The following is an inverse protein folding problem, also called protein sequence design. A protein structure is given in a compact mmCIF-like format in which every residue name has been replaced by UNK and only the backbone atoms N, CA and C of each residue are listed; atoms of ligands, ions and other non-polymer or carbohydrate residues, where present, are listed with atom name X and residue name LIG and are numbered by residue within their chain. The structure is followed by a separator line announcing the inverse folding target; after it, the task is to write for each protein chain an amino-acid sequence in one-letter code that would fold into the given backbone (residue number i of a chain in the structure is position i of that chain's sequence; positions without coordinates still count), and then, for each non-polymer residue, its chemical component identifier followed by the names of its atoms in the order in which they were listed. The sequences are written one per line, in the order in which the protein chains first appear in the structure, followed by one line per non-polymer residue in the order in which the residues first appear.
data_IF_719194926816
#
_entry.id   IF_719194926816
#
_cell.length_a   1.000
_cell.length_b   1.000
_cell.length_c   1.000
_cell.angle_alpha   90.00
_cell.angle_beta   90.00
_cell.angle_gamma   90.00
#
_symmetry.space_group_name_H-M   'P 1'
#
loop_
_entity.id
_entity.type
_entity.pdbx_description
1 polymer ?
#
# COMPACT_ATOMS: atom_id res chain seq x y z
N UNK A 1 4.00 -3.79 34.12
CA UNK A 1 4.50 -2.51 33.35
C UNK A 1 2.79 -2.75 32.01
N UNK A 2 2.43 -1.14 32.34
CA UNK A 2 1.10 -1.48 31.62
C UNK A 2 1.60 -1.38 29.98
N UNK A 3 1.22 -1.88 29.11
CA UNK A 3 1.45 -2.00 27.54
C UNK A 3 0.39 -0.98 27.06
N UNK A 4 0.98 -0.16 26.53
CA UNK A 4 0.15 1.27 25.81
C UNK A 4 0.34 1.09 24.44
N UNK A 5 -0.44 1.15 23.66
CA UNK A 5 -0.45 1.81 21.98
C UNK A 5 -1.38 3.35 21.79
N UNK A 6 0.09 3.87 21.58
CA UNK A 6 -0.66 5.27 20.81
C UNK A 6 -1.40 5.22 19.14
N UNK A 7 -2.38 5.23 18.66
CA UNK A 7 -3.37 4.90 17.87
C UNK A 7 -2.96 6.54 16.98
N UNK A 8 -3.02 7.47 17.68
CA UNK A 8 -2.58 8.69 16.82
C UNK A 8 -1.42 8.65 15.75
N UNK A 9 -0.62 8.30 15.91
CA UNK A 9 0.46 7.99 14.14
C UNK A 9 0.16 7.45 13.07
N UNK A 10 -0.30 6.08 13.54
CA UNK A 10 -1.34 5.33 12.82
C UNK A 10 -2.41 5.72 11.76
N UNK A 11 -3.60 6.59 12.52
CA UNK A 11 -4.07 7.05 12.11
C UNK A 11 -3.61 8.49 10.96
N UNK A 12 -2.99 9.41 11.52
CA UNK A 12 -2.35 10.01 10.41
C UNK A 12 -1.61 9.74 9.72
N UNK A 13 -0.71 8.48 9.83
CA UNK A 13 -0.32 8.20 8.38
C UNK A 13 -1.14 7.57 7.22
N UNK A 14 -2.12 6.27 8.07
CA UNK A 14 -3.25 6.33 7.06
C UNK A 14 -3.98 7.21 6.47
N UNK A 15 -4.15 8.47 7.38
CA UNK A 15 -4.73 9.53 6.83
C UNK A 15 -4.44 10.13 5.20
N UNK A 16 -3.25 10.31 5.51
CA UNK A 16 -2.46 10.73 4.64
C UNK A 16 -1.70 10.12 3.25
N UNK A 17 -1.72 8.98 3.55
CA UNK A 17 -1.34 7.94 2.38
C UNK A 17 -2.95 7.79 1.29
N UNK A 18 -4.12 7.73 2.25
CA UNK A 18 -5.20 7.61 1.49
C UNK A 18 -5.35 9.16 1.05
N UNK A 19 -5.45 9.98 1.40
CA UNK A 19 -5.36 11.32 0.70
C UNK A 19 -4.63 11.05 -0.59
N UNK A 20 -3.31 10.66 -0.41
CA UNK A 20 -2.38 10.99 -1.73
C UNK A 20 -2.93 10.04 -2.50
N UNK A 21 -3.19 8.57 -2.26
CA UNK A 21 -3.49 7.58 -2.98
C UNK A 21 -5.19 8.32 -3.87
N UNK A 22 -6.00 8.81 -3.09
CA UNK A 22 -7.08 9.75 -3.72
C UNK A 22 -6.66 10.48 -5.14
N UNK A 23 -5.12 11.59 -4.66
CA UNK A 23 -5.34 12.58 -5.46
C UNK A 23 -4.46 12.10 -6.37
N UNK A 24 -3.70 11.01 -6.74
CA UNK A 24 -3.03 10.32 -7.58
C UNK A 24 -4.17 10.05 -8.90
N UNK A 25 -5.27 9.11 -8.35
CA UNK A 25 -6.14 8.56 -8.96
C UNK A 25 -6.89 9.65 -9.80
N UNK A 26 -7.37 10.46 -9.23
CA UNK A 26 -8.09 11.83 -9.54
C UNK A 26 -6.92 12.52 -10.24
N UNK A 27 -6.40 12.60 -10.13
CA UNK A 27 -5.05 13.46 -10.90
C UNK A 27 -4.76 12.38 -12.52
N UNK A 28 -4.76 11.45 -12.58
CA UNK A 28 -4.89 10.66 -13.14
C UNK A 28 -5.34 10.15 -14.51
N UNK A 29 -6.73 10.40 -13.76
CA UNK A 29 -7.89 10.58 -14.64
C UNK A 29 -8.00 11.53 -15.10
N UNK A 30 -8.07 12.80 -14.43
CA UNK A 30 -7.97 14.41 -14.92
C UNK A 30 -6.76 14.20 -16.45
N UNK A 31 -5.40 14.16 -16.33
CA UNK A 31 -4.59 13.70 -17.24
C UNK A 31 -5.01 13.13 -18.44
N UNK A 32 -5.53 11.84 -18.34
CA UNK A 32 -6.47 11.12 -19.10
C UNK A 32 -7.20 11.65 -19.57
N UNK A 33 -8.25 12.48 -19.11
CA UNK A 33 -9.48 12.95 -19.43
C UNK A 33 -9.09 14.28 -20.49
N UNK A 34 -8.22 15.42 -20.02
CA UNK A 34 -7.43 16.42 -20.83
C UNK A 34 -6.39 15.75 -22.15
N UNK A 35 -6.75 14.61 -22.50
CA UNK A 35 -5.61 13.85 -23.24
C UNK A 35 -4.46 14.54 -23.07
N UNK A 36 -3.86 15.30 -21.96
CA UNK A 36 -2.31 14.97 -21.94
C UNK A 36 -1.66 13.61 -21.82
N UNK A 37 -1.98 12.94 -23.08
CA UNK A 37 -0.73 11.82 -22.83
C UNK A 37 0.21 11.68 -23.82
N UNK A 38 1.26 11.12 -23.33
CA UNK A 38 2.30 10.86 -24.55
C UNK A 38 2.14 9.72 -25.32
N UNK A 39 1.88 10.38 -26.62
CA UNK A 39 1.65 9.29 -28.07
C UNK A 39 2.90 8.37 -27.65
N UNK A 40 2.79 6.76 -27.29
CA UNK A 40 3.49 5.83 -27.51
C UNK A 40 3.02 5.42 -28.43
N UNK A 41 4.28 5.06 -29.56
CA UNK A 41 4.67 4.75 -30.51
C UNK A 41 4.17 3.08 -30.27
N UNK A 42 3.46 2.58 -31.69
CA UNK A 42 3.04 0.96 -31.36
C UNK A 42 3.76 -0.12 -31.90
N UNK A 43 5.25 0.22 -32.38
CA UNK A 43 6.35 -0.83 -32.52
C UNK A 43 7.01 -1.77 -32.02
N UNK A 44 7.67 -0.88 -30.86
CA UNK A 44 8.14 -1.57 -29.63
C UNK A 44 6.86 -2.19 -28.62
N UNK A 45 5.72 -2.33 -29.23
CA UNK A 45 4.53 -2.68 -27.92
C UNK A 45 4.37 -3.52 -26.90
N UNK A 46 4.72 -4.49 -27.64
CA UNK A 46 4.55 -5.73 -27.18
C UNK A 46 5.23 -6.16 -25.87
N UNK A 47 6.37 -6.24 -25.96
CA UNK A 47 7.40 -6.30 -24.62
C UNK A 47 6.96 -5.46 -24.01
N UNK A 48 7.73 -4.18 -23.86
CA UNK A 48 7.06 -3.24 -23.02
C UNK A 48 5.47 -3.40 -22.43
N UNK A 49 4.34 -3.84 -22.77
CA UNK A 49 2.93 -3.83 -22.69
C UNK A 49 3.21 -5.20 -21.84
N UNK A 50 3.37 -6.41 -22.04
CA UNK A 50 3.94 -7.34 -21.17
C UNK A 50 4.67 -7.57 -19.96
N UNK A 51 5.37 -6.32 -20.16
CA UNK A 51 6.38 -5.98 -19.03
C UNK A 51 5.60 -5.03 -17.60
N UNK A 52 4.93 -3.93 -18.54
CA UNK A 52 4.54 -3.43 -18.14
C UNK A 52 2.60 -4.03 -17.37
N UNK A 53 2.44 -5.01 -18.07
CA UNK A 53 1.55 -5.51 -17.64
C UNK A 53 1.83 -6.76 -16.61
N UNK A 54 2.74 -7.65 -16.33
CA UNK A 54 3.31 -8.71 -15.25
C UNK A 54 3.65 -8.22 -14.64
N UNK A 55 4.59 -6.91 -14.88
CA UNK A 55 5.56 -6.58 -13.37
C UNK A 55 5.01 -5.95 -11.98
N UNK A 56 3.84 -5.29 -12.97
CA UNK A 56 3.19 -4.86 -11.46
C UNK A 56 2.55 -6.33 -10.30
N UNK A 57 1.60 -7.43 -11.21
CA UNK A 57 2.18 -8.07 -10.55
C UNK A 57 3.01 -9.51 -9.79
N UNK A 58 4.01 -9.48 -10.28
CA UNK A 58 5.21 -10.04 -9.95
C UNK A 58 5.91 -8.75 -8.64
N UNK A 59 5.33 -7.84 -8.49
CA UNK A 59 5.81 -7.08 -7.36
C UNK A 59 4.69 -7.14 -6.38
N UNK A 60 3.46 -7.41 -6.45
CA UNK A 60 2.60 -7.34 -5.68
C UNK A 60 3.14 -8.73 -4.88
N UNK A 61 3.28 -9.96 -5.68
CA UNK A 61 3.68 -11.36 -4.85
C UNK A 61 4.27 -11.42 -4.00
N UNK A 62 6.16 -10.68 -5.03
CA UNK A 62 6.95 -10.70 -3.97
C UNK A 62 6.62 -9.63 -2.79
N UNK A 63 5.84 -8.68 -2.81
CA UNK A 63 5.46 -8.08 -1.56
C UNK A 63 4.64 -8.48 -0.20
N UNK A 64 3.84 -9.64 -0.76
CA UNK A 64 3.17 -10.78 0.07
C UNK A 64 3.75 -11.68 0.80
N UNK A 65 4.52 -11.55 -0.39
CA UNK A 65 5.95 -12.35 0.73
C UNK A 65 6.78 -12.32 1.55
N UNK A 66 7.34 -11.40 0.87
CA UNK A 66 7.96 -10.25 2.09
C UNK A 66 7.09 -9.80 3.49
N UNK A 67 6.16 -9.08 3.33
CA UNK A 67 4.86 -8.81 4.73
C UNK A 67 4.61 -10.36 5.54
N UNK A 68 4.43 -11.52 4.43
CA UNK A 68 4.41 -12.74 5.65
C UNK A 68 5.95 -13.21 6.69
N UNK A 69 6.90 -13.20 5.48
CA UNK A 69 8.10 -13.70 6.52
C UNK A 69 8.41 -12.14 7.26
N UNK A 70 8.05 -11.07 7.07
CA UNK A 70 8.54 -10.10 8.17
C UNK A 70 7.07 -10.54 9.55
N UNK A 71 6.23 -10.68 9.05
CA UNK A 71 5.18 -11.06 10.44
C UNK A 71 5.46 -12.34 11.13
N UNK A 72 6.35 -13.35 10.48
CA UNK A 72 7.00 -14.25 10.96
C UNK A 72 7.95 -13.96 12.18
N UNK A 73 8.97 -12.76 11.75
CA UNK A 73 9.68 -12.13 12.27
C UNK A 73 9.63 -11.56 13.29
N UNK A 74 8.71 -10.85 13.45
CA UNK A 74 7.70 -10.03 14.34
C UNK A 74 6.89 -10.57 15.57
N UNK A 75 6.71 -12.56 15.50
CA UNK A 75 6.09 -13.06 16.38
C UNK A 75 7.32 -13.88 17.33
N UNK A 76 8.81 -13.78 16.84
CA UNK A 76 9.66 -14.33 17.25
C UNK A 76 10.57 -12.98 18.21
N UNK A 77 9.82 -12.00 18.40
CA UNK A 77 10.57 -10.91 19.13
C UNK A 77 9.46 -10.93 20.47
N UNK A 78 10.90 -11.38 21.86
CA UNK A 78 10.15 -11.76 22.92
C UNK A 78 9.87 -10.37 23.79
N UNK A 79 10.46 -9.53 23.46
CA UNK A 79 9.97 -7.83 24.30
C UNK A 79 9.05 -7.25 23.69
N UNK A 80 7.95 -7.07 23.91
CA UNK A 80 6.77 -6.05 23.50
C UNK A 80 7.36 -4.68 22.99
N UNK A 81 8.34 -3.85 23.33
CA UNK A 81 8.71 -2.60 22.91
C UNK A 81 9.47 -2.73 21.57
N UNK A 82 10.34 -3.90 21.62
CA UNK A 82 10.76 -4.40 20.00
C UNK A 82 9.10 -4.40 19.23
N UNK A 83 8.86 -5.19 19.94
CA UNK A 83 7.59 -5.98 18.80
C UNK A 83 6.61 -4.80 18.29
N UNK A 84 6.63 -4.07 18.75
CA UNK A 84 5.22 -2.46 18.73
C UNK A 84 6.20 -1.92 17.81
N UNK A 85 8.04 -1.15 18.09
CA UNK A 85 8.27 -0.79 16.96
C UNK A 85 8.56 -1.12 16.28
N UNK A 86 9.09 -2.95 15.87
CA UNK A 86 8.81 -3.46 14.57
C UNK A 86 7.71 -3.48 13.86
N UNK A 87 5.96 -3.25 14.66
CA UNK A 87 4.69 -3.80 13.81
C UNK A 87 4.92 -1.96 13.46
N UNK A 88 5.14 -1.25 14.21
CA UNK A 88 4.96 0.43 13.47
C UNK A 88 5.64 0.58 12.11
N UNK A 89 6.83 -0.02 12.07
CA UNK A 89 7.93 -0.20 10.79
C UNK A 89 7.51 -0.56 9.93
N UNK A 90 6.89 -2.09 9.95
CA UNK A 90 6.17 -2.50 9.06
C UNK A 90 4.88 -2.11 8.43
N UNK A 91 3.63 -1.10 9.81
CA UNK A 91 2.58 -0.65 9.25
C UNK A 91 2.89 0.63 8.09
N UNK A 92 4.21 1.05 8.51
CA UNK A 92 4.86 2.65 7.62
C UNK A 92 5.02 1.65 6.29
N UNK A 93 5.75 0.48 6.08
CA UNK A 93 6.09 0.23 5.32
C UNK A 93 5.04 -0.15 3.88
N UNK A 94 4.27 -1.03 4.45
CA UNK A 94 2.36 -1.48 4.28
C UNK A 94 2.09 -0.20 3.59
N UNK A 95 2.24 1.06 4.12
CA UNK A 95 0.80 2.02 2.98
C UNK A 95 2.51 2.94 2.37
N UNK A 96 3.28 2.88 2.65
CA UNK A 96 4.22 3.51 1.16
C UNK A 96 4.39 2.36 -0.02
N UNK A 97 4.22 1.25 0.17
CA UNK A 97 3.76 0.24 -0.82
C UNK A 97 3.00 0.45 -1.33
N UNK A 98 1.48 0.72 -0.76
CA UNK A 98 0.67 0.99 -1.58
C UNK A 98 0.35 2.57 -2.28
N UNK A 99 1.64 3.42 -1.62
CA UNK A 99 1.99 4.98 -2.25
C UNK A 99 2.51 4.55 -3.48
N UNK A 100 3.12 3.49 -3.31
CA UNK A 100 4.20 3.39 -4.98
C UNK A 100 3.58 2.65 -5.73
N UNK A 101 3.02 1.49 -5.24
CA UNK A 101 2.16 0.24 -5.80
C UNK A 101 1.00 1.92 -7.22
N UNK A 102 0.24 2.74 -5.99
CA UNK A 102 -0.68 3.42 -6.66
C UNK A 102 -0.07 3.97 -7.71
N UNK A 103 1.15 4.63 -7.65
CA UNK A 103 1.44 5.63 -8.38
C UNK A 103 1.66 5.13 -9.65
N UNK A 104 2.40 3.90 -9.61
CA UNK A 104 2.94 2.85 -10.96
C UNK A 104 1.75 2.70 -11.38
N UNK A 105 0.67 2.07 -10.87
CA UNK A 105 -0.19 1.95 -12.16
C UNK A 105 -1.32 3.74 -12.11
N UNK A 106 -1.56 4.58 -11.46
CA UNK A 106 -1.62 5.71 -12.02
C UNK A 106 -0.98 6.25 -12.96
N UNK A 107 0.45 5.67 -13.02
CA UNK A 107 1.43 6.36 -14.42
C UNK A 107 0.93 5.59 -15.39
N UNK A 108 0.72 4.96 -15.09
CA UNK A 108 0.73 3.52 -16.16
C UNK A 108 -0.56 3.17 -16.70
N UNK A 109 -1.56 3.90 -15.75
CA UNK A 109 -2.88 4.40 -16.45
C UNK A 109 -3.17 5.73 -17.92
N UNK A 110 -2.15 6.75 -16.75
CA UNK A 110 -1.85 8.00 -17.78
C UNK A 110 -0.82 7.63 -19.12
N UNK A 111 0.02 6.98 -19.18
CA UNK A 111 0.82 6.74 -20.34
C UNK A 111 0.13 5.75 -21.13
N UNK A 112 -0.83 4.56 -20.71
CA UNK A 112 -1.21 3.41 -21.37
C UNK A 112 -2.48 3.75 -22.21
N UNK A 113 -3.57 4.59 -21.19
CA UNK A 113 -5.04 4.78 -21.37
C UNK A 113 -5.27 3.65 -21.32
N UNK A 114 -5.32 2.08 -20.48
CA UNK A 114 -5.94 1.25 -20.02
C UNK A 114 -6.76 1.39 -19.04
N UNK A 115 -7.87 0.81 -19.09
CA UNK A 115 -8.79 1.00 -17.94
C UNK A 115 -7.97 -0.28 -16.80
N UNK A 116 -7.76 -1.15 -17.10
CA UNK A 116 -7.23 -2.27 -16.28
C UNK A 116 -6.08 -1.37 -15.00
N UNK A 117 -5.37 -0.54 -15.54
CA UNK A 117 -4.42 0.04 -14.30
C UNK A 117 -5.25 1.12 -13.77
N UNK A 118 -6.56 1.82 -14.06
CA UNK A 118 -7.22 2.53 -12.73
C UNK A 118 -7.56 1.57 -11.96
N UNK A 119 -8.23 0.11 -12.68
CA UNK A 119 -9.00 -0.84 -11.73
C UNK A 119 -8.16 -0.98 -10.70
N UNK A 120 -6.67 -1.62 -10.92
CA UNK A 120 -5.59 -2.14 -10.01
C UNK A 120 -5.09 -0.73 -8.79
N UNK A 121 -5.20 0.79 -9.29
CA UNK A 121 -4.95 2.01 -8.63
C UNK A 121 -6.18 1.78 -7.48
N UNK A 122 -7.67 1.69 -8.01
CA UNK A 122 -8.70 1.50 -6.93
C UNK A 122 -8.74 0.07 -5.83
N UNK A 123 -8.17 -0.60 -6.38
CA UNK A 123 -8.16 -1.85 -5.61
C UNK A 123 -6.76 -1.66 -4.40
N UNK A 124 -5.68 -0.97 -4.80
CA UNK A 124 -4.90 -0.46 -4.01
C UNK A 124 -5.60 0.20 -2.98
N UNK A 125 -6.51 1.31 -3.18
CA UNK A 125 -7.14 2.33 -2.36
C UNK A 125 -8.19 1.42 -1.46
N UNK A 126 -9.04 0.52 -1.55
CA UNK A 126 -9.31 -0.64 -1.15
C UNK A 126 -8.75 -1.11 0.16
N UNK A 127 -7.30 -1.76 -0.69
CA UNK A 127 -6.15 -2.34 -0.02
C UNK A 127 -6.06 -1.53 1.06
N UNK A 128 -5.61 -0.10 1.32
CA UNK A 128 -5.39 1.12 2.38
C UNK A 128 -6.46 0.84 3.12
N UNK A 129 -7.98 1.22 2.44
CA UNK A 129 -9.49 1.45 3.64
C UNK A 129 -9.10 0.03 4.52
N UNK A 130 -8.68 -0.93 3.95
CA UNK A 130 -8.97 -2.39 4.73
C UNK A 130 -7.84 -2.38 5.70
N UNK A 131 -6.62 -1.75 5.71
CA UNK A 131 -5.49 -1.65 6.31
C UNK A 131 -5.61 -0.65 7.38
N UNK A 132 -6.97 0.17 7.59
CA UNK A 132 -7.26 0.80 9.00
C UNK A 132 -6.96 0.69 10.53
N UNK A 133 -6.37 1.20 11.45
CA UNK A 133 -5.82 1.49 12.45
C UNK A 133 -6.89 1.18 13.34
N UNK A 134 -7.38 -0.18 13.66
CA UNK A 134 -8.38 -0.76 14.28
C UNK A 134 -7.79 -1.28 15.58
N UNK A 135 -8.15 -0.60 16.72
CA UNK A 135 -7.64 -1.55 18.02
C UNK A 135 -7.59 -3.19 18.07
N UNK A 136 -9.29 -3.73 17.58
CA UNK A 136 -9.32 -4.96 17.27
C UNK A 136 -7.81 -5.83 16.52
N UNK A 137 -7.67 -5.09 15.35
CA UNK A 137 -6.38 -5.70 14.72
C UNK A 137 -5.70 -5.88 15.35
N UNK A 138 -4.54 -4.78 16.09
CA UNK A 138 -3.61 -4.64 16.93
C UNK A 138 -3.36 -5.39 17.87
N UNK A 139 -4.83 -5.95 18.94
CA UNK A 139 -4.38 -6.65 19.68
C UNK A 139 -4.49 -8.37 19.24
N UNK A 140 -4.97 -8.36 17.60
CA UNK A 140 -4.83 -9.82 17.01
C UNK A 140 -3.44 -9.88 16.53
N UNK A 141 -2.59 -8.93 15.93
CA UNK A 141 -1.77 -8.94 15.15
C UNK A 141 -0.86 -9.35 16.01
N UNK A 142 -0.16 -8.36 17.59
CA UNK A 142 0.52 -8.47 18.24
C UNK A 142 0.21 -9.88 19.47
N UNK A 143 -0.76 -9.92 19.70
CA UNK A 143 -1.13 -11.20 20.01
C UNK A 143 -0.92 -11.00 21.60
N UNK A 144 -1.69 -9.92 22.30
CA UNK A 144 -1.56 -9.67 23.24
C UNK A 144 -3.03 -8.60 23.93
N UNK A 145 -4.06 -9.25 24.39
CA UNK A 145 -5.34 -8.61 24.94
C UNK A 145 -5.35 -7.43 26.03
N UNK A 146 -3.80 -7.97 26.62
CA UNK A 146 -3.98 -6.63 27.65
C UNK A 146 -3.60 -5.16 27.34
N UNK A 147 -3.35 -4.99 26.01
CA UNK A 147 -2.99 -3.90 25.52
C UNK A 147 -4.05 -2.60 25.57
N UNK A 148 -3.62 -1.66 26.14
CA UNK A 148 -4.22 -0.67 26.43
C UNK A 148 -4.27 0.91 25.18
N UNK A 149 -4.92 0.85 24.60
CA UNK A 149 -5.09 1.58 23.36
C UNK A 149 -5.24 3.34 23.83
N UNK A 150 -3.96 4.50 23.36
CA UNK A 150 -4.37 5.92 23.91
C UNK A 150 -4.59 6.54 22.51
#
# INVERSE_FOLDING_TARGET
MIKTIELAPYRRWFRTTLTIAILLVAGSMLLVWLRANPVLEPSSAKLIRNLLLYGPLCLAFAFTFYIRKQREIMMAIPDFESRKNFHQSLFRKRLYWCVISTTLACTLYWLLTHPFYLYVSLFEIVGVLLSFPHPFIFKRELQDPEIVFI
#
